data_IF_346345572888
#
_entry.id   IF_346345572888
#
_cell.length_a   1.000
_cell.length_b   1.000
_cell.length_c   1.000
_cell.angle_alpha   90.00
_cell.angle_beta   90.00
_cell.angle_gamma   90.00
#
_symmetry.space_group_name_H-M   'P 1'
#
loop_
_entity.id
_entity.type
_entity.pdbx_description
1 polymer ?
#
# COMPACT_ATOMS: atom_id res chain seq x y z
N UNK A 1 49.66 -8.78 -55.16
CA UNK A 1 49.33 -8.01 -54.47
C UNK A 1 47.84 -7.22 -55.07
N UNK A 2 46.80 -7.66 -54.72
CA UNK A 2 46.60 -6.79 -53.61
C UNK A 2 46.09 -5.67 -54.02
N UNK A 3 44.10 -5.41 -53.62
CA UNK A 3 43.71 -4.46 -53.58
C UNK A 3 42.53 -5.20 -54.71
N UNK A 4 41.17 -5.21 -54.68
CA UNK A 4 39.97 -5.37 -53.68
C UNK A 4 39.93 -3.64 -54.49
N UNK A 5 38.49 -3.99 -55.17
CA UNK A 5 37.34 -2.65 -54.86
C UNK A 5 36.26 -3.90 -55.02
N UNK A 6 34.86 -4.26 -54.40
CA UNK A 6 34.01 -4.61 -54.62
C UNK A 6 32.65 -3.84 -54.43
N UNK A 7 32.05 -3.65 -55.37
CA UNK A 7 30.87 -3.12 -55.92
C UNK A 7 29.91 -3.87 -54.81
N UNK A 8 28.54 -3.20 -54.41
CA UNK A 8 26.96 -3.79 -54.00
C UNK A 8 26.57 -4.81 -54.65
N UNK A 9 26.11 -6.22 -54.53
CA UNK A 9 24.88 -6.62 -54.86
C UNK A 9 23.62 -6.75 -53.95
N UNK A 10 22.86 -6.37 -54.27
CA UNK A 10 21.50 -6.99 -53.29
C UNK A 10 20.97 -7.95 -53.13
N UNK A 11 21.01 -8.95 -51.86
CA UNK A 11 20.59 -10.02 -51.64
C UNK A 11 19.81 -9.77 -50.59
N UNK A 12 18.05 -10.20 -51.31
CA UNK A 12 17.09 -9.82 -50.40
C UNK A 12 17.11 -11.48 -49.46
N UNK A 13 16.73 -11.09 -48.12
CA UNK A 13 16.57 -12.06 -47.26
C UNK A 13 15.59 -11.65 -46.23
N UNK A 14 14.02 -12.14 -46.42
CA UNK A 14 13.22 -12.29 -45.41
C UNK A 14 13.16 -12.71 -44.42
N UNK A 15 13.40 -11.59 -43.18
CA UNK A 15 13.62 -11.71 -41.43
C UNK A 15 12.46 -11.21 -41.30
N UNK A 16 11.72 -12.28 -40.20
CA UNK A 16 10.46 -12.40 -39.56
C UNK A 16 10.08 -10.83 -38.87
N UNK A 17 9.51 -10.23 -38.90
CA UNK A 17 9.25 -9.18 -37.74
C UNK A 17 8.94 -9.81 -36.27
N UNK A 18 10.31 -9.54 -35.82
CA UNK A 18 9.82 -9.34 -34.03
C UNK A 18 9.76 -7.93 -34.03
N UNK A 19 8.12 -7.26 -33.36
CA UNK A 19 7.98 -5.52 -33.32
C UNK A 19 9.06 -5.69 -31.89
N UNK A 20 10.02 -5.11 -32.22
CA UNK A 20 11.00 -4.70 -31.44
C UNK A 20 10.28 -3.05 -31.39
N UNK A 21 9.20 -2.53 -30.39
CA UNK A 21 8.93 -1.29 -30.08
C UNK A 21 10.34 -0.31 -29.67
N UNK A 22 10.45 0.28 -30.78
CA UNK A 22 11.67 1.64 -29.98
C UNK A 22 10.94 2.32 -29.00
N UNK A 23 12.46 2.68 -28.10
CA UNK A 23 12.03 3.20 -26.99
C UNK A 23 11.94 4.77 -27.27
N UNK A 24 10.19 5.13 -27.10
CA UNK A 24 9.88 5.87 -27.40
C UNK A 24 10.46 6.59 -25.69
N UNK A 25 10.65 8.05 -25.78
CA UNK A 25 11.18 8.30 -24.69
C UNK A 25 10.08 8.63 -23.78
N UNK A 26 9.75 7.94 -22.77
CA UNK A 26 8.57 7.74 -21.99
C UNK A 26 8.54 8.68 -20.77
N UNK A 27 8.01 10.15 -21.25
CA UNK A 27 7.70 10.63 -19.74
C UNK A 27 7.01 9.81 -18.86
N UNK A 28 7.33 9.99 -17.49
CA UNK A 28 6.77 9.56 -16.63
C UNK A 28 4.97 9.92 -16.49
N UNK A 29 4.46 9.22 -15.90
CA UNK A 29 3.16 9.55 -15.74
C UNK A 29 3.08 10.78 -14.67
N UNK A 30 2.05 11.21 -15.31
CA UNK A 30 1.82 12.94 -14.58
C UNK A 30 1.47 12.49 -13.29
N UNK A 31 0.96 11.40 -12.49
CA UNK A 31 0.56 11.29 -11.58
C UNK A 31 2.00 11.29 -10.06
N UNK A 32 2.52 10.71 -11.03
CA UNK A 32 4.12 10.02 -10.45
C UNK A 32 5.39 11.55 -10.56
N UNK A 33 4.82 11.98 -11.49
CA UNK A 33 5.56 13.25 -11.62
C UNK A 33 5.60 14.77 -10.55
N UNK A 34 3.98 14.81 -10.18
CA UNK A 34 3.08 15.39 -9.58
C UNK A 34 3.81 14.69 -7.82
N UNK A 35 3.25 13.39 -7.59
CA UNK A 35 3.60 13.04 -6.21
C UNK A 35 4.97 13.27 -6.10
N UNK A 36 6.18 13.15 -6.90
CA UNK A 36 7.52 13.49 -6.63
C UNK A 36 7.55 14.91 -5.90
N UNK A 37 7.24 15.79 -7.64
CA UNK A 37 7.57 17.42 -7.14
C UNK A 37 6.63 17.42 -5.71
N UNK A 38 5.56 17.02 -5.04
CA UNK A 38 4.72 17.26 -4.30
C UNK A 38 5.83 17.43 -2.86
N UNK A 39 7.06 15.86 -2.90
CA UNK A 39 7.98 15.74 -2.27
C UNK A 39 8.99 16.25 -1.79
N UNK A 40 9.28 16.36 -3.41
CA UNK A 40 11.02 17.47 -3.36
C UNK A 40 10.32 18.84 -3.45
N UNK A 41 9.76 19.62 -3.54
CA UNK A 41 9.02 21.11 -3.76
C UNK A 41 9.35 21.58 -2.41
N UNK A 42 10.30 22.57 -2.45
CA UNK A 42 10.20 23.31 -1.28
C UNK A 42 9.28 23.96 -1.05
N UNK A 43 9.52 24.19 0.48
CA UNK A 43 8.33 24.76 1.29
C UNK A 43 8.18 26.13 0.75
N UNK A 44 7.20 26.60 -0.56
CA UNK A 44 6.85 27.99 -0.94
C UNK A 44 5.76 28.72 0.53
N UNK A 45 7.04 28.95 1.27
CA UNK A 45 7.12 29.99 1.93
C UNK A 45 6.21 31.55 1.47
N UNK A 46 5.79 31.47 0.65
CA UNK A 46 4.86 32.98 0.12
C UNK A 46 3.23 32.65 0.60
N UNK A 47 2.84 33.02 1.71
CA UNK A 47 1.74 33.30 2.73
C UNK A 47 1.54 32.30 3.70
N UNK A 48 2.09 32.06 4.86
CA UNK A 48 1.97 31.77 5.88
C UNK A 48 1.31 30.40 6.41
N UNK A 49 1.12 29.54 5.32
CA UNK A 49 0.50 28.04 5.39
C UNK A 49 1.39 26.86 5.68
N UNK A 50 1.92 26.81 6.77
CA UNK A 50 2.69 25.71 7.71
C UNK A 50 2.25 24.53 7.10
N UNK A 51 0.87 24.19 6.04
CA UNK A 51 0.72 23.05 5.90
C UNK A 51 1.44 22.18 5.28
N UNK A 52 2.30 22.11 4.49
CA UNK A 52 3.14 21.16 3.83
C UNK A 52 4.50 20.27 5.00
N UNK A 53 4.92 21.25 5.52
CA UNK A 53 6.11 21.12 6.99
C UNK A 53 5.11 20.26 7.92
N UNK A 54 5.53 18.54 7.83
CA UNK A 54 4.95 18.15 9.07
C UNK A 54 3.41 17.32 8.24
N UNK A 55 3.14 17.39 7.10
CA UNK A 55 1.70 16.33 6.61
C UNK A 55 2.17 15.39 5.99
N UNK A 56 3.04 15.56 5.09
CA UNK A 56 3.72 14.69 4.01
C UNK A 56 4.95 14.50 4.05
N UNK A 57 6.07 13.73 4.17
CA UNK A 57 7.76 13.45 3.68
C UNK A 57 8.05 12.40 3.06
N UNK A 58 9.40 12.52 2.55
CA UNK A 58 10.00 11.08 2.28
C UNK A 58 10.52 10.66 3.26
N UNK A 59 10.59 9.16 3.72
CA UNK A 59 10.94 8.40 4.92
C UNK A 59 12.69 8.58 5.07
N UNK A 60 12.76 7.94 6.20
CA UNK A 60 14.61 8.51 6.52
C UNK A 60 15.19 8.16 5.49
N UNK A 61 14.98 6.42 4.96
CA UNK A 61 15.66 6.47 3.69
C UNK A 61 15.40 6.82 2.57
N UNK A 62 14.64 7.53 1.98
CA UNK A 62 14.05 7.84 1.10
C UNK A 62 13.70 7.06 -0.09
N UNK A 63 13.51 5.79 0.44
CA UNK A 63 12.61 4.76 -0.25
C UNK A 63 11.34 4.73 -0.75
N UNK A 64 10.39 5.60 0.08
CA UNK A 64 9.61 5.90 -0.13
C UNK A 64 8.94 7.08 0.83
N UNK A 65 7.86 7.19 1.08
CA UNK A 65 7.17 8.95 1.96
C UNK A 65 6.50 8.08 2.25
N UNK A 66 6.20 9.09 3.50
CA UNK A 66 5.05 8.95 4.50
C UNK A 66 4.04 10.16 4.81
N UNK A 67 2.51 10.00 4.75
CA UNK A 67 1.94 10.69 4.92
C UNK A 67 1.40 10.66 6.15
N UNK A 68 1.30 11.89 7.35
CA UNK A 68 1.61 11.83 8.86
C UNK A 68 0.05 11.90 9.02
N UNK A 69 -0.56 13.29 8.68
CA UNK A 69 -1.86 13.58 8.72
C UNK A 69 -2.72 13.52 7.12
N UNK A 70 -3.40 12.75 6.93
CA UNK A 70 -4.09 11.98 5.50
C UNK A 70 -5.35 13.01 5.46
N UNK A 71 -5.87 13.97 6.74
CA UNK A 71 -7.13 15.09 6.56
C UNK A 71 -6.24 15.99 6.16
N UNK A 72 -4.84 16.70 6.91
CA UNK A 72 -4.42 18.04 6.41
C UNK A 72 -4.10 17.74 4.76
N UNK A 73 -4.01 16.66 4.59
CA UNK A 73 -3.02 16.56 3.27
C UNK A 73 -4.25 16.39 1.88
N UNK A 74 -5.42 15.87 2.55
CA UNK A 74 -6.36 16.03 1.50
C UNK A 74 -6.82 17.55 1.59
N UNK A 75 -7.11 18.10 2.25
CA UNK A 75 -7.59 19.41 2.31
C UNK A 75 -5.96 20.58 1.82
N UNK A 76 -5.01 20.71 2.20
CA UNK A 76 -3.99 21.77 2.03
C UNK A 76 -3.24 21.14 0.63
N UNK A 77 -3.40 20.35 0.72
CA UNK A 77 -1.70 19.80 -0.40
C UNK A 77 -2.62 18.66 -1.59
N UNK A 78 -3.68 18.18 -1.44
CA UNK A 78 -4.20 17.62 -2.75
C UNK A 78 -4.86 18.38 -3.50
N UNK A 79 -5.51 19.34 -3.23
CA UNK A 79 -5.63 20.49 -4.17
C UNK A 79 -4.86 21.04 -4.82
N UNK A 80 -3.63 21.34 -4.53
CA UNK A 80 -2.19 21.93 -5.29
C UNK A 80 -1.98 21.18 -6.08
N UNK A 81 -1.68 20.01 -5.86
CA UNK A 81 -1.13 19.06 -7.18
C UNK A 81 -2.22 18.14 -8.06
N UNK A 82 -3.30 18.28 -7.81
CA UNK A 82 -4.51 17.27 -8.07
C UNK A 82 -5.60 18.02 -8.01
N UNK A 83 -6.17 17.71 -9.00
CA UNK A 83 -8.11 17.87 -9.29
C UNK A 83 -8.77 17.45 -8.47
N UNK A 84 -8.56 16.67 -7.08
CA UNK A 84 -9.50 16.47 -5.99
C UNK A 84 -8.84 16.67 -4.64
N UNK A 85 -9.58 16.44 -3.72
CA UNK A 85 -9.26 16.69 -2.24
C UNK A 85 -9.09 14.86 -1.69
N UNK A 86 -9.58 14.35 -2.07
CA UNK A 86 -9.91 13.01 -1.92
C UNK A 86 -8.77 12.05 -1.85
N UNK A 87 -8.23 11.92 -0.21
CA UNK A 87 -6.87 11.18 -0.28
C UNK A 87 -7.34 9.28 -0.83
N UNK A 88 -8.54 8.59 -0.85
CA UNK A 88 -8.85 7.67 -1.04
C UNK A 88 -8.48 7.33 -2.64
N UNK A 89 -8.73 8.84 -3.77
CA UNK A 89 -8.52 8.77 -5.12
C UNK A 89 -6.92 8.61 -5.05
N UNK A 90 -6.41 9.52 -4.53
CA UNK A 90 -4.64 9.36 -4.27
C UNK A 90 -4.11 7.44 -3.97
N UNK A 91 -4.68 7.17 -3.03
CA UNK A 91 -4.39 5.71 -2.46
C UNK A 91 -4.89 5.15 -3.92
N UNK A 92 -5.74 5.14 -4.77
CA UNK A 92 -6.30 4.35 -6.01
C UNK A 92 -5.23 4.34 -6.72
N UNK A 93 -4.56 5.79 -7.01
CA UNK A 93 -3.61 6.09 -7.89
C UNK A 93 -2.02 5.63 -7.56
N UNK A 94 -1.99 5.64 -6.31
CA UNK A 94 -0.35 4.48 -5.86
C UNK A 94 -0.69 2.97 -5.74
N UNK A 95 -2.23 2.65 -5.93
CA UNK A 95 -2.27 1.69 -6.12
C UNK A 95 -2.28 0.85 -7.37
N UNK A 96 -2.63 1.39 -8.74
CA UNK A 96 -2.59 1.53 -9.72
C UNK A 96 -1.18 1.15 -10.55
N UNK A 97 -0.12 2.30 -9.38
CA UNK A 97 1.39 2.16 -10.16
C UNK A 97 1.98 1.21 -8.96
N UNK A 98 1.44 0.41 -8.16
CA UNK A 98 1.96 -0.63 -7.38
C UNK A 98 2.69 -0.65 -6.41
N UNK A 99 2.62 1.02 -5.81
CA UNK A 99 3.08 1.39 -3.99
C UNK A 99 2.41 0.41 -2.96
N UNK A 100 3.31 -0.05 -2.18
CA UNK A 100 2.92 -1.02 -1.17
C UNK A 100 3.02 -0.35 -0.28
N UNK A 101 1.97 -0.42 0.86
CA UNK A 101 2.09 0.14 2.25
C UNK A 101 3.33 -0.72 3.12
N UNK A 102 3.52 -0.20 4.37
CA UNK A 102 5.12 -1.07 4.62
C UNK A 102 4.63 -0.91 5.91
N UNK A 103 3.33 -0.19 6.29
CA UNK A 103 3.19 -0.26 8.00
C UNK A 103 1.24 -0.05 7.97
N UNK A 104 0.92 -1.02 9.06
CA UNK A 104 -0.68 -1.06 8.99
C UNK A 104 -0.77 0.72 9.65
N UNK A 105 -0.52 0.94 10.94
CA UNK A 105 -0.15 2.16 11.83
C UNK A 105 -0.37 3.28 11.06
N UNK A 106 0.88 3.29 9.79
CA UNK A 106 1.38 4.89 9.51
C UNK A 106 0.92 4.33 7.98
N UNK A 107 0.82 6.19 7.40
CA UNK A 107 0.49 5.56 6.02
C UNK A 107 2.00 5.94 5.10
N UNK A 108 2.65 5.05 5.53
CA UNK A 108 3.96 4.89 4.74
C UNK A 108 3.79 3.79 3.12
N UNK A 109 4.48 4.91 2.24
CA UNK A 109 4.24 3.83 0.75
C UNK A 109 5.63 4.12 -0.07
N UNK A 110 5.94 2.75 0.11
CA UNK A 110 7.82 2.59 -1.30
C UNK A 110 6.77 1.96 -2.26
N UNK A 111 8.10 2.30 -2.99
CA UNK A 111 8.36 1.41 -4.40
C UNK A 111 9.63 1.40 -4.79
N UNK A 112 10.22 0.66 -5.63
CA UNK A 112 11.22 0.36 -5.66
C UNK A 112 11.77 1.33 -6.70
N UNK A 113 11.06 2.03 -7.62
CA UNK A 113 11.50 2.82 -8.44
C UNK A 113 11.22 4.04 -7.84
N UNK A 114 10.66 4.43 -6.99
CA UNK A 114 10.42 6.08 -6.36
C UNK A 114 11.10 5.82 -5.36
N UNK A 115 12.35 6.79 -5.78
CA UNK A 115 13.14 6.90 -4.29
C UNK A 115 13.43 8.41 -4.74
N UNK A 116 14.11 9.26 -3.44
CA UNK A 116 14.21 10.46 -3.22
C UNK A 116 16.20 10.34 -4.15
N UNK A 117 15.56 11.86 -5.11
CA UNK A 117 16.81 12.24 -5.70
C UNK A 117 17.05 11.50 -7.18
N UNK A 118 16.09 10.19 -6.91
CA UNK A 118 15.92 9.24 -8.61
C UNK A 118 15.07 9.98 -9.49
N UNK A 119 14.75 10.74 -9.37
CA UNK A 119 13.36 11.44 -10.64
C UNK A 119 13.41 10.74 -12.07
N UNK A 120 14.83 10.59 -12.31
CA UNK A 120 14.39 9.77 -13.53
C UNK A 120 14.26 8.46 -13.42
N UNK A 121 13.65 7.43 -12.61
CA UNK A 121 13.59 6.30 -12.72
C UNK A 121 11.63 6.06 -12.78
N UNK A 122 11.57 7.34 -12.42
CA UNK A 122 9.48 7.68 -12.63
C UNK A 122 9.28 6.66 -13.49
N UNK A 123 9.80 6.84 -14.78
CA UNK A 123 9.80 6.57 -15.94
C UNK A 123 9.45 4.84 -16.64
N UNK A 124 10.33 4.66 -15.24
CA UNK A 124 9.65 2.65 -15.03
C UNK A 124 8.73 2.31 -14.79
N UNK A 125 8.23 2.93 -13.57
CA UNK A 125 6.72 2.90 -12.88
C UNK A 125 5.91 2.79 -13.98
N UNK A 126 5.34 1.27 -14.37
CA UNK A 126 4.22 1.32 -15.21
C UNK A 126 3.15 0.88 -14.34
N UNK A 127 2.00 0.86 -14.99
CA UNK A 127 0.61 0.69 -14.51
C UNK A 127 0.37 -0.87 -13.96
N UNK A 128 -0.10 -1.31 -13.22
CA UNK A 128 -0.52 -2.65 -13.01
C UNK A 128 -1.31 -2.96 -14.02
N UNK A 129 -0.99 -3.87 -14.61
CA UNK A 129 -2.43 -4.60 -15.81
C UNK A 129 -3.53 -4.80 -14.75
N UNK A 130 -4.48 -4.55 -14.64
CA UNK A 130 -5.11 -5.07 -14.09
C UNK A 130 -5.63 -6.80 -14.70
N UNK A 131 -4.95 -7.65 -14.19
CA UNK A 131 -5.71 -8.14 -14.18
C UNK A 131 -7.06 -8.76 -14.46
N UNK A 132 -7.72 -9.23 -15.43
CA UNK A 132 -9.31 -9.02 -15.22
C UNK A 132 -9.33 -9.73 -14.04
N UNK A 133 -10.01 -9.10 -13.04
CA UNK A 133 -10.23 -10.22 -11.81
C UNK A 133 -10.84 -11.15 -12.04
N UNK A 134 -10.31 -12.49 -11.62
CA UNK A 134 -11.67 -13.64 -11.54
C UNK A 134 -12.47 -13.62 -10.78
N UNK A 135 -13.41 -12.26 -11.36
CA UNK A 135 -14.84 -11.98 -11.16
C UNK A 135 -15.64 -13.28 -12.08
N UNK A 136 -15.97 -14.43 -11.06
CA UNK A 136 -17.13 -14.78 -11.38
C UNK A 136 -17.85 -14.61 -13.14
N UNK A 137 -17.91 -15.63 -14.06
CA UNK A 137 -18.69 -14.71 -15.44
C UNK A 137 -19.75 -14.50 -15.34
N UNK A 138 -20.56 -14.92 -14.23
CA UNK A 138 -21.90 -14.44 -13.96
C UNK A 138 -22.12 -13.28 -13.41
N UNK A 139 -21.44 -12.14 -13.08
CA UNK A 139 -21.69 -10.71 -13.04
C UNK A 139 -21.23 -10.02 -14.33
N UNK A 140 -20.66 -10.45 -14.92
CA UNK A 140 -20.05 -9.71 -16.44
C UNK A 140 -21.45 -9.36 -17.27
N UNK A 141 -21.87 -8.11 -17.10
CA UNK A 141 -22.99 -7.67 -17.92
C UNK A 141 -22.17 -8.12 -19.43
N UNK A 142 -23.55 -8.49 -20.00
CA UNK A 142 -23.50 -9.78 -21.43
C UNK A 142 -22.97 -8.99 -22.35
N UNK A 143 -21.35 -9.64 -22.64
CA UNK A 143 -20.95 -9.12 -24.08
C UNK A 143 -20.04 -10.68 -24.09
N UNK A 144 -20.76 -11.72 -24.76
CA UNK A 144 -19.62 -12.35 -25.33
C UNK A 144 -19.66 -13.88 -24.58
N UNK A 145 -20.69 -14.49 -25.07
CA UNK A 145 -21.22 -16.37 -24.95
C UNK A 145 -19.90 -17.12 -24.78
N UNK A 146 -19.68 -17.74 -23.31
CA UNK A 146 -19.73 -18.76 -22.65
C UNK A 146 -20.44 -19.84 -21.85
N UNK A 147 -20.54 -20.65 -22.60
CA UNK A 147 -21.67 -22.08 -22.25
C UNK A 147 -20.90 -22.51 -20.99
N UNK A 148 -21.29 -21.83 -19.64
CA UNK A 148 -20.59 -22.91 -18.38
C UNK A 148 -22.28 -23.22 -18.16
N UNK A 149 -22.18 -24.96 -18.12
CA UNK A 149 -23.22 -25.97 -18.35
C UNK A 149 -23.77 -25.66 -16.13
N UNK A 150 -25.60 -25.61 -16.10
CA UNK A 150 -26.34 -25.60 -14.98
C UNK A 150 -25.27 -26.43 -13.65
N UNK A 151 -24.57 -27.40 -14.12
CA UNK A 151 -24.10 -28.78 -13.26
C UNK A 151 -22.50 -27.92 -12.54
N UNK A 152 -22.08 -27.15 -13.33
CA UNK A 152 -20.52 -26.15 -12.87
C UNK A 152 -21.52 -25.17 -12.32
N UNK A 153 -22.34 -24.37 -12.27
CA UNK A 153 -23.02 -23.47 -11.97
C UNK A 153 -23.27 -24.20 -10.34
N UNK A 154 -24.06 -25.04 -10.15
CA UNK A 154 -24.32 -25.51 -8.71
C UNK A 154 -23.43 -26.38 -7.69
N UNK A 155 -22.00 -26.96 -8.48
CA UNK A 155 -20.97 -27.45 -8.03
C UNK A 155 -20.06 -25.91 -7.53
N UNK A 156 -19.98 -25.25 -8.28
CA UNK A 156 -19.64 -23.58 -7.72
C UNK A 156 -19.99 -23.45 -6.67
N UNK A 157 -21.62 -23.04 -6.83
CA UNK A 157 -22.38 -22.17 -5.58
C UNK A 157 -22.36 -23.13 -4.16
N UNK A 158 -22.20 -24.52 -4.24
CA UNK A 158 -21.55 -25.72 -2.89
C UNK A 158 -20.88 -25.62 -2.20
N UNK A 159 -19.32 -25.36 -3.40
CA UNK A 159 -18.23 -25.17 -3.08
C UNK A 159 -18.08 -23.39 -2.04
N UNK A 160 -18.70 -22.79 -2.71
CA UNK A 160 -19.08 -21.26 -1.64
C UNK A 160 -19.36 -21.42 -0.48
N UNK A 161 -20.55 -21.94 -0.81
CA UNK A 161 -20.94 -22.25 0.61
C UNK A 161 -20.37 -22.95 1.49
N UNK A 162 -19.82 -23.65 1.44
CA UNK A 162 -18.59 -25.11 2.07
C UNK A 162 -17.62 -23.93 2.83
N UNK A 163 -16.80 -23.03 1.91
CA UNK A 163 -16.04 -22.17 2.38
C UNK A 163 -16.39 -20.96 3.09
N UNK A 164 -17.77 -20.41 2.93
CA UNK A 164 -18.02 -19.76 4.10
C UNK A 164 -18.54 -20.13 5.07
N UNK A 165 -18.55 -21.45 5.34
CA UNK A 165 -19.08 -21.81 6.53
C UNK A 165 -17.35 -22.63 7.02
N UNK A 166 -16.60 -22.65 6.79
CA UNK A 166 -15.20 -22.77 7.13
C UNK A 166 -14.93 -20.94 7.73
N UNK A 167 -14.98 -20.23 6.77
CA UNK A 167 -14.79 -19.35 7.12
C UNK A 167 -15.46 -18.48 8.39
N UNK A 168 -16.57 -19.10 8.95
CA UNK A 168 -17.65 -18.64 9.95
C UNK A 168 -16.80 -19.22 10.56
N UNK A 169 -16.37 -20.27 10.78
CA UNK A 169 -16.05 -21.21 12.32
C UNK A 169 -14.15 -20.61 12.05
N UNK A 170 -13.34 -20.39 11.49
CA UNK A 170 -12.50 -19.55 11.70
C UNK A 170 -12.44 -18.67 12.52
N UNK A 171 -13.40 -17.56 11.65
CA UNK A 171 -14.17 -16.04 12.36
C UNK A 171 -14.31 -16.50 13.70
N UNK A 172 -15.31 -17.33 14.48
CA UNK A 172 -15.52 -17.73 15.49
C UNK A 172 -14.36 -17.90 16.66
N UNK A 173 -13.72 -19.15 15.88
CA UNK A 173 -12.28 -19.63 16.28
C UNK A 173 -11.11 -18.29 17.31
N UNK A 174 -11.40 -17.16 16.07
CA UNK A 174 -10.14 -15.87 16.48
C UNK A 174 -10.95 -15.47 17.47
N UNK A 175 -11.99 -15.37 17.28
CA UNK A 175 -13.28 -13.99 18.45
C UNK A 175 -12.81 -14.53 19.74
N UNK A 176 -12.76 -16.11 19.64
CA UNK A 176 -12.96 -17.03 20.91
C UNK A 176 -11.35 -16.41 21.48
N UNK A 177 -10.31 -16.62 21.19
CA UNK A 177 -8.79 -16.51 21.31
C UNK A 177 -8.84 -15.09 21.88
N UNK A 178 -9.04 -14.23 20.70
CA UNK A 178 -8.86 -12.72 21.37
C UNK A 178 -9.57 -12.76 22.76
N UNK A 179 -11.03 -13.07 23.04
CA UNK A 179 -12.15 -12.68 24.28
C UNK A 179 -10.90 -13.96 25.37
N UNK A 180 -10.17 -14.36 25.18
CA UNK A 180 -9.65 -15.31 26.07
C UNK A 180 -8.17 -14.77 26.64
N UNK A 181 -7.17 -13.96 25.51
CA UNK A 181 -6.41 -12.99 26.04
C UNK A 181 -6.71 -11.81 26.40
N UNK A 182 -7.81 -11.37 26.01
CA UNK A 182 -8.56 -10.23 26.84
C UNK A 182 -8.60 -10.46 28.44
N UNK A 183 -9.23 -11.37 28.32
CA UNK A 183 -9.58 -12.18 30.49
C UNK A 183 -8.21 -11.79 31.00
N UNK A 184 -7.39 -12.98 30.14
CA UNK A 184 -5.73 -13.01 30.65
C UNK A 184 -5.16 -11.55 31.34
N UNK A 185 -5.57 -10.66 30.29
CA UNK A 185 -4.64 -9.32 30.58
C UNK A 185 -5.30 -8.62 31.51
N UNK A 186 -6.62 -9.01 31.73
CA UNK A 186 -7.46 -8.67 32.86
C UNK A 186 -6.74 -8.98 34.28
N UNK A 187 -6.46 -10.34 34.07
CA UNK A 187 -6.66 -11.19 35.73
C UNK A 187 -4.84 -10.51 35.93
N UNK A 188 -3.85 -10.86 34.86
CA UNK A 188 -2.51 -9.93 35.14
C UNK A 188 -2.76 -8.65 35.44
N UNK A 189 -3.81 -7.46 35.16
CA UNK A 189 -4.10 -6.31 35.87
C UNK A 189 -4.29 -6.29 37.47
N UNK A 190 -5.29 -6.85 37.60
CA UNK A 190 -5.98 -7.65 38.77
C UNK A 190 -4.63 -7.89 39.78
N UNK A 191 -3.57 -8.64 39.95
CA UNK A 191 -2.97 -9.21 39.91
C UNK A 191 -1.60 -8.18 40.84
N UNK A 192 -1.38 -7.32 39.33
CA UNK A 192 -0.47 -5.99 40.15
C UNK A 192 -1.20 -5.40 40.34
N UNK A 193 -2.51 -5.11 40.58
CA UNK A 193 -3.17 -4.06 41.46
C UNK A 193 -3.31 -4.24 42.64
N UNK A 194 -3.19 -5.93 42.89
CA UNK A 194 -3.32 -6.71 44.39
C UNK A 194 -2.11 -6.45 44.90
N UNK A 195 -1.18 -6.79 44.10
CA UNK A 195 0.60 -6.51 44.61
C UNK A 195 1.17 -5.00 45.06
N UNK A 196 0.40 -4.12 43.78
CA UNK A 196 0.81 -2.70 44.84
C UNK A 196 0.23 -2.39 45.73
N UNK A 197 -1.00 -2.69 45.59
CA UNK A 197 -1.69 -2.37 46.65
C UNK A 197 -1.69 -2.98 48.02
N UNK A 198 -1.10 -4.46 48.10
CA UNK A 198 -0.49 -5.04 49.41
C UNK A 198 0.64 -4.16 49.70
N UNK A 199 1.55 -3.90 48.67
CA UNK A 199 2.92 -3.59 49.27
C UNK A 199 3.01 -2.37 49.73
N UNK A 200 1.95 -1.66 49.61
CA UNK A 200 1.98 -0.48 50.34
C UNK A 200 0.90 -0.04 51.54
N UNK A 201 -0.07 -1.28 51.53
CA UNK A 201 -0.40 -1.68 52.82
C UNK A 201 0.97 -2.05 54.04
N UNK A 202 1.83 -2.67 53.49
CA UNK A 202 3.20 -3.31 54.37
C UNK A 202 3.69 -2.39 54.96
N UNK A 203 4.12 -1.43 53.30
CA UNK A 203 5.27 -0.28 53.88
C UNK A 203 4.28 0.79 55.08
N UNK A 204 3.12 0.94 55.05
CA UNK A 204 2.24 1.88 56.09
C UNK A 204 2.49 0.82 57.29
N UNK A 205 2.06 -0.59 57.63
CA UNK A 205 2.37 -0.90 58.66
C UNK A 205 3.53 -0.86 59.53
N UNK A 206 4.52 -1.36 58.15
CA UNK A 206 6.21 -1.39 59.19
C UNK A 206 6.64 0.65 59.31
N UNK A 207 5.77 1.39 59.16
CA UNK A 207 5.97 2.59 58.75
C UNK A 207 5.27 2.94 60.06
N UNK A 208 3.91 2.44 60.89
CA UNK A 208 3.47 2.72 62.09
C UNK A 208 3.94 2.07 63.20
N UNK A 209 4.84 0.47 62.92
CA UNK A 209 5.40 -0.10 63.73
C UNK A 209 6.40 0.26 64.10
N UNK A 210 7.38 1.11 63.22
CA UNK A 210 8.24 1.83 63.68
C UNK A 210 8.70 3.31 64.40
N UNK A 211 6.91 3.79 64.46
CA UNK A 211 7.30 5.18 65.47
C UNK A 211 6.60 4.55 66.70
N UNK A 212 6.44 3.63 67.01
CA UNK A 212 5.54 2.97 68.60
C UNK A 212 7.34 2.36 69.60
N UNK A 213 8.18 3.40 68.86
CA UNK A 213 9.42 2.67 69.35
C UNK A 213 10.51 4.22 69.47
#
# INVERSE_FOLDING_TARGET
MAREVLELEQGTSKSATTSSQSPRARCPAPFLSKTYDLLEGEDDDIDGDRGKLGTVSWNAEGTGFVVWSPAEFSELILPKYFKHNNFSSFIRQLNTYGFKKTCSKIWEFKHEKFQKGCRHMLVEITRKKCEPSVFPAYLKANSEESTMTAMDQENNRLQLLKENEALKREKLELQMQIAQFKALEIKLMDYLTQYMTGNNQNKLFLRTLCRLH
#
